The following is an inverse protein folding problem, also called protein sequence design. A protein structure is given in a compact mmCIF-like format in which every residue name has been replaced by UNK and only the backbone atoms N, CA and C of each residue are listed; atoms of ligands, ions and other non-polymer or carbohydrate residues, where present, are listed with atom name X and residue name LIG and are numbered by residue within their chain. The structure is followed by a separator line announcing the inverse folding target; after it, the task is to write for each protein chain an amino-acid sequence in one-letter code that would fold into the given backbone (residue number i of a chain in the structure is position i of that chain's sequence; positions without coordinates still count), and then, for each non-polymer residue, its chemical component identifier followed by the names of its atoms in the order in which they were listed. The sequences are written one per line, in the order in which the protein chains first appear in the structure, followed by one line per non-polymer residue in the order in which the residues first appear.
data_IF_022980944156
#
_entry.id   IF_022980944156
#
_cell.length_a   1.000
_cell.length_b   1.000
_cell.length_c   1.000
_cell.angle_alpha   90.00
_cell.angle_beta   90.00
_cell.angle_gamma   90.00
#
_symmetry.space_group_name_H-M   'P 1'
#
loop_
_entity.id
_entity.type
_entity.pdbx_description
1 polymer ?
#
# COMPACT_ATOMS: atom_id res chain seq x y z
N UNK A 1 42.27 -47.76 -0.53
CA UNK A 1 42.70 -46.54 -0.11
C UNK A 1 41.93 -45.30 -0.37
N UNK A 2 41.11 -45.27 0.57
CA UNK A 2 40.69 -44.35 1.81
C UNK A 2 41.59 -42.68 1.38
N UNK A 3 40.51 -42.06 1.72
CA UNK A 3 40.03 -40.65 2.43
C UNK A 3 39.52 -39.47 1.82
N UNK A 4 38.14 -39.43 2.45
CA UNK A 4 37.91 -38.35 3.57
C UNK A 4 37.44 -37.52 2.91
N UNK A 5 36.08 -37.06 2.70
CA UNK A 5 35.32 -35.31 2.54
C UNK A 5 34.72 -35.46 4.28
N UNK A 6 34.89 -34.06 5.11
CA UNK A 6 34.32 -34.20 6.12
C UNK A 6 32.92 -34.22 6.36
N UNK A 7 32.47 -34.58 7.49
CA UNK A 7 30.77 -34.29 7.31
C UNK A 7 30.82 -32.82 8.09
N UNK A 8 30.30 -32.22 7.20
CA UNK A 8 29.55 -30.89 7.85
C UNK A 8 27.77 -30.94 7.46
N UNK A 9 27.51 -31.23 8.92
CA UNK A 9 25.87 -31.07 8.46
C UNK A 9 25.49 -29.99 8.61
N UNK A 10 25.48 -29.05 7.90
CA UNK A 10 24.74 -27.38 7.70
C UNK A 10 23.38 -27.90 7.39
N UNK A 11 22.14 -28.16 7.85
CA UNK A 11 21.07 -27.80 7.95
C UNK A 11 19.94 -27.27 6.66
N UNK A 12 19.17 -27.19 5.90
CA UNK A 12 17.84 -26.41 5.15
C UNK A 12 18.44 -25.43 4.31
N UNK A 13 18.70 -25.88 3.34
CA UNK A 13 17.59 -24.99 2.67
C UNK A 13 17.84 -25.45 1.17
N UNK A 14 17.20 -26.43 1.02
CA UNK A 14 17.03 -26.81 -0.69
C UNK A 14 16.30 -25.30 -1.09
N UNK A 15 17.32 -24.86 -1.51
CA UNK A 15 16.85 -23.51 -2.69
C UNK A 15 15.98 -24.33 -4.36
N UNK A 16 14.97 -24.79 -3.71
CA UNK A 16 13.63 -24.99 -4.84
C UNK A 16 13.66 -23.81 -5.77
N UNK A 17 14.56 -23.56 -6.39
CA UNK A 17 14.08 -22.51 -7.71
C UNK A 17 14.02 -23.27 -8.68
N UNK A 18 12.38 -23.40 -8.68
CA UNK A 18 11.68 -24.55 -9.50
C UNK A 18 10.90 -25.47 -9.05
N UNK A 19 10.07 -25.24 -8.28
CA UNK A 19 9.24 -26.15 -8.20
C UNK A 19 7.84 -26.46 -9.38
N UNK A 20 8.83 -26.85 -10.59
CA UNK A 20 7.43 -27.32 -11.69
C UNK A 20 7.03 -28.92 -11.27
N UNK A 21 6.36 -28.80 -10.71
CA UNK A 21 5.45 -30.08 -10.31
C UNK A 21 4.75 -30.38 -11.50
N UNK A 22 5.41 -31.98 -11.86
CA UNK A 22 5.28 -32.39 -13.23
C UNK A 22 3.63 -32.23 -13.36
N UNK A 23 2.69 -31.39 -14.32
CA UNK A 23 1.55 -31.06 -14.88
C UNK A 23 0.83 -29.54 -13.91
N UNK A 24 1.98 -28.69 -13.71
CA UNK A 24 1.77 -27.93 -13.14
C UNK A 24 1.48 -26.65 -14.19
N UNK A 25 0.62 -25.74 -14.54
CA UNK A 25 0.18 -24.92 -15.65
C UNK A 25 0.67 -23.50 -14.93
N UNK A 26 0.93 -22.71 -15.60
CA UNK A 26 0.99 -20.57 -15.31
C UNK A 26 0.42 -20.59 -16.68
N UNK A 27 -0.38 -19.32 -15.76
CA UNK A 27 -1.54 -18.53 -16.37
C UNK A 27 -0.94 -17.00 -16.05
N UNK A 28 -0.79 -15.84 -17.27
CA UNK A 28 -0.44 -14.59 -16.74
C UNK A 28 -1.88 -14.18 -17.27
N UNK A 29 -2.47 -13.91 -16.46
CA UNK A 29 -4.37 -13.12 -16.67
C UNK A 29 -4.11 -11.62 -16.20
N UNK A 30 -4.50 -10.79 -17.65
CA UNK A 30 -4.65 -9.85 -17.52
C UNK A 30 -6.12 -9.19 -17.34
N UNK A 31 -6.15 -7.99 -16.27
CA UNK A 31 -7.60 -7.45 -16.11
C UNK A 31 -7.73 -6.33 -16.48
N UNK A 32 -8.80 -6.24 -17.24
CA UNK A 32 -8.87 -4.71 -17.57
C UNK A 32 -9.83 -3.78 -16.51
N UNK A 33 -9.17 -2.42 -16.16
CA UNK A 33 -9.54 -1.77 -15.31
C UNK A 33 -11.15 -1.67 -15.73
N UNK A 34 -12.12 -1.49 -14.78
CA UNK A 34 -13.19 -0.91 -14.93
C UNK A 34 -13.47 0.99 -15.26
N UNK A 35 -14.26 1.39 -15.77
CA UNK A 35 -14.37 2.80 -15.87
C UNK A 35 -14.39 3.53 -14.69
N UNK A 36 -15.11 2.86 -13.60
CA UNK A 36 -14.80 3.26 -12.26
C UNK A 36 -13.65 3.25 -11.55
N UNK A 37 -12.77 2.14 -11.46
CA UNK A 37 -11.37 1.88 -10.83
C UNK A 37 -10.89 2.84 -12.11
N UNK A 38 -10.56 3.07 -13.37
CA UNK A 38 -10.17 4.23 -13.88
C UNK A 38 -10.11 5.48 -13.43
N UNK A 39 -11.15 6.00 -13.15
CA UNK A 39 -11.55 7.44 -12.09
C UNK A 39 -10.75 7.65 -11.10
N UNK A 40 -11.35 6.75 -10.39
CA UNK A 40 -10.35 6.46 -8.76
C UNK A 40 -9.24 6.52 -9.51
N UNK A 41 -8.72 5.99 -10.25
CA UNK A 41 -6.63 5.78 -10.19
C UNK A 41 -6.22 7.51 -10.73
N UNK A 42 -7.08 8.06 -11.75
CA UNK A 42 -6.90 9.22 -12.08
C UNK A 42 -7.43 10.19 -10.97
N UNK A 43 -8.21 10.38 -10.11
CA UNK A 43 -8.56 11.12 -9.02
C UNK A 43 -7.62 10.84 -7.70
N UNK A 44 -6.91 9.85 -7.75
CA UNK A 44 -5.46 9.33 -6.82
C UNK A 44 -4.38 9.83 -7.43
N UNK A 45 -4.17 9.91 -9.02
CA UNK A 45 -3.00 10.79 -9.73
C UNK A 45 -3.02 12.57 -9.35
N UNK A 46 -4.17 12.88 -9.73
CA UNK A 46 -4.63 14.34 -8.96
C UNK A 46 -4.21 14.66 -8.03
N UNK A 47 -4.61 13.77 -6.95
CA UNK A 47 -4.35 14.25 -5.54
C UNK A 47 -2.63 14.33 -5.08
N UNK A 48 -1.92 13.15 -5.69
CA UNK A 48 -0.11 13.35 -5.72
C UNK A 48 -0.03 14.23 -6.40
N UNK A 49 -0.31 14.80 -7.53
CA UNK A 49 0.41 15.89 -8.32
C UNK A 49 -0.09 17.20 -8.12
N UNK A 50 -1.28 17.62 -7.62
CA UNK A 50 -2.09 18.26 -7.43
C UNK A 50 -1.69 19.27 -5.93
N UNK A 51 -1.65 18.22 -5.41
CA UNK A 51 -1.80 18.76 -3.72
C UNK A 51 -0.54 18.01 -2.80
N UNK A 52 -0.68 16.81 -2.66
CA UNK A 52 0.53 16.00 -1.81
C UNK A 52 1.93 16.63 -2.33
N UNK A 53 2.43 16.63 -3.37
CA UNK A 53 3.87 16.89 -3.74
C UNK A 53 4.27 18.17 -3.48
N UNK A 54 3.17 19.17 -4.27
CA UNK A 54 3.80 20.48 -3.92
C UNK A 54 3.71 21.24 -2.65
N UNK A 55 2.78 20.28 -1.40
CA UNK A 55 2.85 20.60 0.02
C UNK A 55 3.93 19.92 0.55
N UNK A 56 4.50 18.83 -0.35
CA UNK A 56 6.24 17.99 0.58
C UNK A 56 7.13 19.25 -0.13
N UNK A 57 6.74 19.72 -1.54
CA UNK A 57 7.90 20.33 -1.88
C UNK A 57 8.26 22.16 -1.20
N UNK A 58 6.93 22.27 -0.49
CA UNK A 58 6.76 23.57 0.18
C UNK A 58 7.06 23.80 1.55
N UNK A 59 7.04 22.59 1.82
CA UNK A 59 7.38 21.80 3.41
C UNK A 59 8.79 21.67 3.74
N UNK A 60 9.74 21.06 2.53
CA UNK A 60 11.13 21.29 2.53
C UNK A 60 11.81 23.06 2.32
N UNK A 61 11.21 23.63 1.36
CA UNK A 61 11.36 24.70 1.59
C UNK A 61 11.67 25.68 2.60
N UNK A 62 10.29 25.17 3.49
CA UNK A 62 10.46 26.10 4.90
C UNK A 62 11.25 25.58 5.77
N UNK A 63 11.42 24.26 6.52
CA UNK A 63 12.07 23.81 7.41
C UNK A 63 13.38 23.07 6.84
N UNK A 64 14.14 23.30 5.85
CA UNK A 64 15.56 23.56 5.55
C UNK A 64 16.32 21.95 5.63
N UNK A 65 15.24 20.88 6.04
CA UNK A 65 14.95 19.71 6.17
C UNK A 65 15.89 19.06 5.08
N UNK A 66 17.52 18.26 4.91
CA UNK A 66 17.89 18.04 4.16
C UNK A 66 17.03 17.62 2.85
N UNK A 67 17.36 18.32 2.11
CA UNK A 67 15.80 18.35 1.01
C UNK A 67 15.46 17.01 -0.15
N UNK A 68 16.21 16.18 0.12
CA UNK A 68 16.71 15.13 -0.67
C UNK A 68 15.93 13.78 0.31
N UNK A 69 16.18 13.97 1.44
CA UNK A 69 15.57 12.63 2.01
C UNK A 69 13.85 13.32 2.11
N UNK A 70 13.26 13.93 2.63
CA UNK A 70 11.78 14.11 2.55
C UNK A 70 11.15 13.81 0.85
N UNK A 71 11.63 14.35 0.34
CA UNK A 71 11.07 13.99 -1.38
C UNK A 71 11.43 12.83 -1.67
N UNK A 72 12.86 11.53 -1.11
CA UNK A 72 12.94 10.63 -1.31
C UNK A 72 11.63 9.51 -0.78
N UNK A 73 11.16 10.02 0.85
CA UNK A 73 10.41 9.41 1.48
C UNK A 73 8.62 9.07 0.58
N UNK A 74 8.55 10.67 0.45
CA UNK A 74 7.28 11.07 -0.22
C UNK A 74 6.90 10.31 -1.56
N UNK A 75 8.21 9.93 -2.59
CA UNK A 75 8.27 9.77 -3.85
C UNK A 75 7.70 7.52 -3.28
N UNK A 76 8.72 7.47 -2.17
CA UNK A 76 9.04 5.53 -1.66
C UNK A 76 7.05 5.37 -1.25
N UNK A 77 6.60 6.64 -0.87
CA UNK A 77 5.20 6.29 0.12
C UNK A 77 4.46 6.84 -1.70
N UNK A 78 4.63 7.13 -2.55
CA UNK A 78 3.97 7.13 -3.43
C UNK A 78 3.89 6.09 -4.35
N UNK A 79 5.02 5.14 -4.58
CA UNK A 79 5.23 3.79 -5.36
C UNK A 79 4.66 2.58 -5.01
N UNK A 80 4.64 2.77 -3.36
CA UNK A 80 3.82 2.13 -2.41
C UNK A 80 2.23 2.18 -2.72
N UNK A 81 1.78 3.43 -2.83
CA UNK A 81 0.32 3.79 -2.58
C UNK A 81 -0.34 2.98 -3.99
N UNK A 82 0.48 3.40 -4.94
CA UNK A 82 -0.22 3.02 -6.61
C UNK A 82 0.05 1.58 -6.67
N UNK A 83 1.02 0.87 -6.07
CA UNK A 83 0.99 -0.54 -6.49
C UNK A 83 0.06 -1.17 -5.50
N UNK A 84 -0.22 -0.73 -4.88
CA UNK A 84 -1.68 -1.19 -3.37
C UNK A 84 -2.76 -0.59 -4.43
N UNK A 85 -2.93 0.20 -4.58
CA UNK A 85 -4.19 0.35 -5.59
C UNK A 85 -4.67 0.12 -7.02
N UNK A 86 -3.33 -0.77 -7.91
CA UNK A 86 -3.67 -1.43 -8.82
C UNK A 86 -3.32 -3.05 -7.99
N UNK A 87 -2.72 -3.48 -6.99
CA UNK A 87 -3.48 -4.63 -6.15
C UNK A 87 -5.11 -4.28 -5.92
N UNK A 88 -5.66 -3.52 -5.53
CA UNK A 88 -7.01 -3.71 -5.07
C UNK A 88 -7.94 -3.54 -6.18
N UNK A 89 -7.69 -2.76 -7.58
CA UNK A 89 -8.24 -3.02 -8.41
C UNK A 89 -8.42 -4.86 -8.54
N UNK A 90 -7.49 -5.53 -9.09
CA UNK A 90 -7.39 -6.96 -8.86
C UNK A 90 -7.93 -7.81 -8.40
N UNK A 91 -8.63 -7.63 -7.11
CA UNK A 91 -9.04 -8.13 -6.61
C UNK A 91 -10.63 -9.03 -6.82
N UNK A 92 -11.15 -7.93 -7.71
CA UNK A 92 -12.67 -8.65 -7.51
C UNK A 92 -12.58 -9.45 -8.69
N UNK A 93 -11.83 -9.96 -9.99
CA UNK A 93 -11.36 -10.86 -10.61
C UNK A 93 -10.56 -11.56 -9.96
N UNK A 94 -9.75 -11.57 -8.82
CA UNK A 94 -9.18 -13.04 -8.50
C UNK A 94 -10.49 -13.64 -7.42
N UNK A 95 -11.79 -12.99 -6.93
CA UNK A 95 -12.70 -13.59 -6.34
C UNK A 95 -13.38 -14.33 -7.26
N UNK A 96 -14.11 -13.44 -8.24
CA UNK A 96 -14.47 -14.37 -9.41
C UNK A 96 -13.62 -15.64 -10.00
N UNK A 97 -12.38 -15.56 -10.08
CA UNK A 97 -12.04 -17.26 -10.52
C UNK A 97 -11.87 -17.89 -9.41
N UNK A 98 -11.36 -17.41 -7.90
CA UNK A 98 -11.21 -18.42 -7.13
C UNK A 98 -12.64 -19.12 -6.68
N UNK A 99 -13.57 -18.53 -7.01
CA UNK A 99 -15.57 -18.93 -6.74
C UNK A 99 -15.12 -19.70 -7.44
N UNK A 100 -15.19 -19.74 -9.07
CA UNK A 100 -14.99 -20.77 -9.67
C UNK A 100 -14.38 -22.03 -9.98
N UNK A 101 -12.86 -22.16 -10.10
CA UNK A 101 -12.27 -23.28 -9.55
C UNK A 101 -12.97 -24.01 -7.69
N UNK A 102 -13.00 -23.23 -7.21
CA UNK A 102 -13.99 -23.52 -5.49
C UNK A 102 -15.31 -24.41 -6.42
N UNK A 103 -16.04 -23.92 -7.28
CA UNK A 103 -17.23 -24.75 -7.61
C UNK A 103 -16.95 -25.79 -8.44
N UNK A 104 -15.76 -25.66 -9.44
CA UNK A 104 -15.14 -27.13 -10.18
C UNK A 104 -14.28 -28.15 -8.60
N UNK A 105 -14.64 -27.78 -7.90
CA UNK A 105 -13.84 -28.98 -6.62
C UNK A 105 -12.97 -28.90 -6.12
N UNK A 106 -11.99 -27.41 -6.47
CA UNK A 106 -10.27 -27.66 -6.59
C UNK A 106 -10.54 -26.22 -4.99
N UNK A 107 -8.97 -27.02 -4.35
CA UNK A 107 -8.70 -25.92 -3.44
C UNK A 107 -7.80 -24.41 -3.73
N UNK A 108 -8.08 -23.28 -3.29
CA UNK A 108 -7.59 -22.19 -3.88
C UNK A 108 -6.44 -21.64 -2.77
N UNK A 109 -4.84 -21.93 -3.36
CA UNK A 109 -4.08 -20.94 -2.34
C UNK A 109 -3.24 -19.65 -2.50
N UNK A 110 -4.22 -18.75 -2.09
CA UNK A 110 -4.03 -17.34 -2.95
C UNK A 110 -2.58 -17.05 -2.08
N UNK A 111 -1.22 -16.67 -3.04
CA UNK A 111 -0.01 -15.96 -2.17
C UNK A 111 0.41 -14.77 -2.27
N UNK A 112 0.33 -13.96 -1.55
CA UNK A 112 0.93 -12.47 -1.86
C UNK A 112 2.11 -12.00 -1.68
N UNK A 113 2.92 -12.29 -3.05
CA UNK A 113 4.32 -11.96 -3.37
C UNK A 113 4.83 -10.36 -3.02
N UNK A 114 4.31 -9.73 -2.22
CA UNK A 114 4.59 -8.52 -1.61
C UNK A 114 5.31 -8.41 -0.30
N UNK A 115 6.45 -7.50 -0.80
CA UNK A 115 7.47 -6.90 0.32
C UNK A 115 6.70 -5.86 1.02
N UNK A 116 5.69 -5.35 0.82
CA UNK A 116 4.72 -4.27 1.78
C UNK A 116 4.01 -4.96 2.58
N UNK A 117 3.76 -5.94 3.14
CA UNK A 117 3.72 -6.81 4.17
C UNK A 117 3.54 -5.92 5.36
N UNK A 118 4.99 -5.75 5.37
CA UNK A 118 5.28 -4.98 6.90
C UNK A 118 4.49 -3.87 6.99
N UNK A 119 3.94 -2.92 5.99
CA UNK A 119 3.01 -2.22 5.90
C UNK A 119 1.81 -2.36 6.96
N UNK A 120 1.35 -3.24 6.29
CA UNK A 120 0.16 -4.31 6.86
C UNK A 120 0.06 -4.49 8.53
N UNK A 121 1.52 -5.64 8.61
CA UNK A 121 1.61 -5.92 10.18
C UNK A 121 1.31 -4.89 11.22
N UNK A 122 2.63 -3.74 10.10
CA UNK A 122 2.15 -2.67 11.56
C UNK A 122 1.04 -2.10 11.70
N UNK A 123 -0.15 -2.17 10.51
CA UNK A 123 -1.74 -1.39 10.87
C UNK A 123 -2.29 -2.82 11.42
N UNK A 124 -1.58 -4.05 11.54
CA UNK A 124 -2.41 -5.06 12.25
C UNK A 124 -2.35 -4.96 13.53
N UNK A 125 -1.08 -4.99 14.03
CA UNK A 125 -0.16 -4.67 15.17
C UNK A 125 -0.92 -3.59 15.96
N UNK A 126 -1.91 -2.73 15.55
CA UNK A 126 -2.19 -1.05 16.02
C UNK A 126 -3.78 -1.82 16.92
N UNK A 127 -4.40 -3.03 16.56
CA UNK A 127 -5.98 -3.27 17.36
C UNK A 127 -7.13 -3.10 16.34
N UNK A 128 -6.85 -2.78 14.93
CA UNK A 128 -7.74 -2.21 14.23
C UNK A 128 -8.31 -3.68 13.37
N UNK A 129 -9.62 -3.40 14.14
CA UNK A 129 -10.70 -4.44 14.11
C UNK A 129 -10.55 -4.74 12.60
N UNK A 130 -10.00 -6.20 12.74
CA UNK A 130 -9.84 -6.73 10.62
C UNK A 130 -11.23 -6.77 10.04
N UNK A 131 -12.44 -6.72 10.40
CA UNK A 131 -14.01 -6.10 9.82
C UNK A 131 -13.87 -4.94 9.36
N UNK A 132 -12.99 -3.92 9.74
CA UNK A 132 -13.10 -2.67 9.38
C UNK A 132 -12.28 -2.78 7.57
N UNK A 133 -12.74 -2.25 6.46
CA UNK A 133 -12.19 -2.16 5.06
C UNK A 133 -11.05 -1.33 5.21
N UNK A 134 -9.69 -1.57 6.07
CA UNK A 134 -8.56 -0.76 5.98
C UNK A 134 -8.05 -0.41 4.39
N UNK A 135 -8.41 0.58 4.38
CA UNK A 135 -8.19 1.28 2.75
C UNK A 135 -6.28 1.09 3.36
N UNK A 136 -5.53 0.37 2.52
CA UNK A 136 -4.22 0.24 2.74
C UNK A 136 -3.25 1.95 1.74
N UNK A 137 -4.06 1.93 0.64
CA UNK A 137 -3.80 3.56 0.30
C UNK A 137 -3.84 4.65 1.08
N UNK A 138 -4.78 4.68 2.12
CA UNK A 138 -5.11 5.41 3.34
C UNK A 138 -4.00 5.29 4.31
N UNK A 139 -3.76 4.03 4.70
CA UNK A 139 -2.74 3.95 5.72
C UNK A 139 -1.62 4.47 5.47
N UNK A 140 -0.95 4.30 4.12
CA UNK A 140 0.27 4.46 3.54
C UNK A 140 0.65 6.16 3.77
N UNK A 141 -0.56 7.20 2.95
CA UNK A 141 -0.31 8.39 3.09
C UNK A 141 -0.37 9.14 4.47
N UNK A 142 -1.59 8.22 5.28
CA UNK A 142 -1.22 8.74 6.57
C UNK A 142 -0.38 8.66 7.80
N UNK A 143 0.05 7.03 7.43
CA UNK A 143 1.42 6.98 8.05
C UNK A 143 2.87 7.90 7.60
N UNK A 144 2.74 8.14 6.38
CA UNK A 144 3.46 9.30 5.71
C UNK A 144 3.59 10.62 6.40
N UNK A 145 2.00 10.77 6.20
CA UNK A 145 1.80 12.56 6.82
C UNK A 145 2.11 12.52 8.65
N UNK A 146 1.82 11.36 9.38
CA UNK A 146 1.96 11.36 10.73
C UNK A 146 3.72 11.46 10.67
N UNK A 147 3.89 10.83 10.21
CA UNK A 147 5.66 10.14 9.94
C UNK A 147 6.73 11.66 10.30
N UNK A 148 6.05 12.50 9.27
CA UNK A 148 7.03 13.80 8.76
C UNK A 148 6.28 14.98 8.78
N UNK A 149 4.91 15.21 9.48
CA UNK A 149 4.04 16.46 9.34
C UNK A 149 3.52 15.76 10.48
N UNK A 150 4.14 16.53 11.49
CA UNK A 150 3.42 15.90 12.93
C UNK A 150 2.42 17.35 13.15
N UNK A 151 1.38 16.91 13.19
CA UNK A 151 -0.02 17.65 12.96
C UNK A 151 -0.38 17.72 14.23
N UNK A 152 0.30 17.06 15.72
CA UNK A 152 -0.14 17.44 17.09
C UNK A 152 0.88 18.12 17.92
N UNK A 153 2.19 19.11 17.18
CA UNK A 153 2.79 19.98 17.63
C UNK A 153 2.18 21.36 17.15
N UNK A 154 1.10 21.93 16.48
CA UNK A 154 0.94 23.29 16.01
C UNK A 154 -0.51 23.37 15.56
N UNK A 155 -1.22 22.21 16.47
CA UNK A 155 -2.89 22.61 15.65
C UNK A 155 -3.99 22.62 16.95
N UNK A 156 -3.29 23.04 17.94
CA UNK A 156 -4.22 23.76 19.11
C UNK A 156 -5.03 25.00 19.12
N UNK A 157 -4.99 25.85 18.15
CA UNK A 157 -5.62 27.04 18.21
C UNK A 157 -6.26 28.01 16.86
N UNK A 158 -5.24 27.55 16.03
CA UNK A 158 -5.05 28.31 14.53
C UNK A 158 -6.12 27.85 13.73
N UNK A 159 -6.20 26.67 12.69
CA UNK A 159 -6.59 25.52 12.38
C UNK A 159 -8.50 25.30 12.85
N UNK A 160 -8.52 25.18 13.81
CA UNK A 160 -9.71 24.80 14.37
C UNK A 160 -10.60 25.96 14.07
N UNK A 161 -9.99 27.25 13.99
CA UNK A 161 -10.73 28.84 13.81
C UNK A 161 -10.98 28.85 12.81
N UNK A 162 -10.22 28.30 11.75
CA UNK A 162 -10.38 28.44 10.00
C UNK A 162 -11.31 27.94 9.95
N UNK A 163 -11.52 26.20 10.13
CA UNK A 163 -12.52 25.34 9.91
C UNK A 163 -13.80 25.79 10.37
N UNK A 164 -14.17 26.35 11.72
CA UNK A 164 -14.95 26.66 12.07
C UNK A 164 -16.10 28.25 11.72
N UNK A 165 -14.53 29.10 10.38
CA UNK A 165 -15.28 29.76 10.39
C UNK A 165 -15.54 29.71 8.40
N UNK A 166 -15.14 28.57 8.47
CA UNK A 166 -15.68 28.27 6.62
C UNK A 166 -17.11 27.28 6.76
N UNK A 167 -16.93 26.77 8.17
CA UNK A 167 -18.44 26.03 8.69
C UNK A 167 -19.44 27.05 8.77
N UNK A 168 -19.29 27.69 8.88
CA UNK A 168 -20.14 28.97 9.93
C UNK A 168 -20.67 30.03 8.69
N UNK A 169 -19.74 30.54 7.57
CA UNK A 169 -19.80 30.73 6.26
C UNK A 169 -20.88 30.08 5.39
N UNK A 170 -20.49 28.88 5.56
CA UNK A 170 -21.55 27.69 4.59
C UNK A 170 -23.05 27.33 5.28
N UNK A 171 -23.08 27.89 6.67
CA UNK A 171 -24.36 27.79 6.89
C UNK A 171 -25.19 28.77 7.11
N UNK A 172 -24.77 30.21 6.43
CA UNK A 172 -25.33 31.37 6.90
C UNK A 172 -25.77 31.39 4.85
N UNK A 173 -25.23 30.77 4.28
CA UNK A 173 -26.05 30.58 2.79
C UNK A 173 -26.98 29.43 2.09
N UNK A 174 -27.41 28.52 3.30
CA UNK A 174 -28.29 27.92 3.33
C UNK A 174 -29.84 28.75 3.99
#
# INVERSE_FOLDING_TARGET
MTSDCPPHQASGSYLSRGLSYREAEFELATVPLTFEQRACFDAAAHFWSDRLLPAVETAVARTQTAAGRLAQQAWSAHQRFFKQLCVSCKVPALVERARAAQADGYAVVIGLQSTGEAALEKAIAADADLRAPISLCRAIVLGFLEAHFPVTKAADAKLDKELNRAEETVRAHN
#
